data_IF_137848564285
#
_entry.id   IF_137848564285
#
_cell.length_a   1.000
_cell.length_b   1.000
_cell.length_c   1.000
_cell.angle_alpha   90.00
_cell.angle_beta   90.00
_cell.angle_gamma   90.00
#
_symmetry.space_group_name_H-M   'P 1'
#
loop_
_entity.id
_entity.type
_entity.pdbx_description
1 polymer ?
#
# COMPACT_ATOMS: atom_id res chain seq x y z
N UNK A 1 -3.23 46.19 -19.60
CA UNK A 1 -1.68 46.78 -19.47
C UNK A 1 -0.80 46.12 -17.93
N UNK A 2 0.69 45.88 -18.65
CA UNK A 2 1.78 45.38 -17.23
C UNK A 2 1.60 44.44 -16.71
N UNK A 3 2.49 43.30 -17.00
CA UNK A 3 3.79 42.94 -16.92
C UNK A 3 3.85 42.72 -14.93
N UNK A 4 4.81 41.63 -14.58
CA UNK A 4 5.95 40.77 -15.15
C UNK A 4 5.96 39.51 -13.89
N UNK A 5 6.33 38.23 -14.50
CA UNK A 5 7.38 37.51 -14.67
C UNK A 5 8.86 37.35 -13.91
N UNK A 6 8.85 35.91 -13.14
CA UNK A 6 10.19 35.58 -12.87
C UNK A 6 11.05 36.02 -11.45
N UNK A 7 10.97 34.69 -10.78
CA UNK A 7 12.48 34.48 -9.79
C UNK A 7 12.22 33.07 -9.16
N UNK A 8 13.07 32.65 -10.18
CA UNK A 8 13.46 31.31 -9.64
C UNK A 8 15.06 31.24 -9.20
N UNK A 9 15.17 31.21 -8.12
CA UNK A 9 16.70 31.63 -7.11
C UNK A 9 16.79 29.53 -7.18
N UNK A 10 18.07 29.56 -8.45
CA UNK A 10 18.85 28.81 -7.89
C UNK A 10 20.22 29.11 -6.92
N UNK A 11 20.40 27.84 -6.31
CA UNK A 11 21.28 28.31 -5.18
C UNK A 11 22.50 27.49 -5.96
N UNK A 12 23.80 27.74 -6.77
CA UNK A 12 24.95 27.44 -7.05
C UNK A 12 26.03 27.75 -6.16
N UNK A 13 26.13 26.65 -5.38
CA UNK A 13 28.03 27.31 -4.41
C UNK A 13 28.97 26.14 -4.86
N UNK A 14 30.06 26.71 -5.34
CA UNK A 14 31.14 25.84 -5.88
C UNK A 14 32.21 26.15 -4.90
N UNK A 15 33.01 24.72 -5.41
CA UNK A 15 34.35 24.51 -5.02
C UNK A 15 34.97 24.61 -3.51
N UNK A 16 35.48 23.61 -3.33
CA UNK A 16 36.75 23.70 -2.53
C UNK A 16 37.96 22.59 -3.52
N UNK A 17 39.27 23.01 -3.59
CA UNK A 17 40.11 22.18 -4.45
C UNK A 17 41.18 21.77 -2.76
N UNK A 18 42.17 20.78 -3.59
CA UNK A 18 43.46 20.77 -2.75
C UNK A 18 43.50 18.98 -2.49
N UNK A 19 44.30 18.11 -2.86
CA UNK A 19 46.15 18.33 -3.68
C UNK A 19 46.58 17.12 -4.54
N UNK A 20 47.72 17.85 -4.69
CA UNK A 20 48.37 16.68 -5.49
C UNK A 20 49.53 16.01 -5.06
N UNK A 21 50.15 14.90 -6.14
CA UNK A 21 51.19 14.27 -6.06
C UNK A 21 51.05 12.59 -6.75
N UNK A 22 52.06 11.74 -7.55
CA UNK A 22 53.21 12.43 -8.26
C UNK A 22 53.33 11.15 -8.76
N UNK A 23 53.99 11.52 -9.97
CA UNK A 23 54.41 10.77 -11.15
C UNK A 23 54.69 9.17 -11.49
N UNK A 24 54.73 8.88 -12.82
CA UNK A 24 55.39 7.18 -13.10
C UNK A 24 54.23 6.93 -13.99
N UNK A 25 55.54 7.14 -15.58
CA UNK A 25 55.24 6.86 -16.82
C UNK A 25 56.16 5.44 -17.03
N UNK A 26 55.07 4.64 -17.60
CA UNK A 26 55.54 3.46 -18.56
C UNK A 26 54.33 2.92 -19.24
N UNK A 27 54.89 2.22 -20.44
CA UNK A 27 54.13 1.40 -21.74
C UNK A 27 53.79 0.03 -21.67
N UNK A 28 52.75 -0.23 -22.67
CA UNK A 28 52.34 -1.70 -22.85
C UNK A 28 51.53 -2.88 -21.84
N UNK A 29 50.46 -2.98 -22.54
CA UNK A 29 49.95 -4.51 -22.69
C UNK A 29 48.93 -5.14 -22.00
N UNK A 30 48.08 -5.57 -22.44
CA UNK A 30 46.63 -5.70 -22.46
C UNK A 30 46.40 -6.37 -21.13
N UNK A 31 44.86 -5.68 -20.42
CA UNK A 31 43.95 -6.92 -20.16
C UNK A 31 42.71 -6.43 -20.01
N UNK A 32 41.62 -7.13 -20.18
CA UNK A 32 40.18 -7.01 -19.86
C UNK A 32 39.54 -5.98 -18.00
N UNK A 33 38.90 -5.06 -18.40
CA UNK A 33 37.96 -5.43 -16.80
C UNK A 33 37.14 -4.01 -17.69
N UNK A 34 35.44 -5.09 -17.98
CA UNK A 34 34.20 -4.75 -17.81
C UNK A 34 34.25 -4.42 -16.28
N UNK A 35 33.64 -3.33 -16.32
CA UNK A 35 33.10 -2.40 -15.32
C UNK A 35 33.00 -1.07 -15.18
N UNK A 36 31.85 -0.62 -15.22
CA UNK A 36 30.50 -0.96 -14.26
C UNK A 36 29.68 0.22 -15.00
N UNK A 37 28.89 0.00 -15.61
CA UNK A 37 27.64 0.92 -15.33
C UNK A 37 26.77 0.55 -14.96
N UNK A 38 26.76 1.08 -13.90
CA UNK A 38 25.31 0.87 -12.52
C UNK A 38 24.33 1.68 -13.36
N UNK A 39 23.41 1.07 -14.51
CA UNK A 39 22.10 1.40 -13.81
C UNK A 39 21.68 0.81 -13.31
N UNK A 40 20.84 1.33 -12.40
CA UNK A 40 19.61 1.04 -11.73
C UNK A 40 18.84 0.22 -12.75
N UNK A 41 18.91 -0.78 -13.29
CA UNK A 41 17.80 -1.53 -14.25
C UNK A 41 16.35 -1.82 -13.33
N UNK A 42 15.95 -0.19 -13.54
CA UNK A 42 14.21 -0.71 -13.45
C UNK A 42 13.43 -1.92 -13.65
N UNK A 43 13.41 -2.38 -13.19
CA UNK A 43 12.93 -4.02 -13.22
C UNK A 43 11.35 -3.93 -14.00
N UNK A 44 11.31 -4.17 -15.18
CA UNK A 44 10.17 -4.08 -15.95
C UNK A 44 9.22 -4.44 -15.26
N UNK A 45 9.10 -5.17 -14.66
CA UNK A 45 7.85 -6.48 -13.74
C UNK A 45 8.04 -6.31 -12.02
N UNK A 46 8.63 -5.52 -11.91
CA UNK A 46 8.56 -5.17 -10.30
C UNK A 46 7.13 -5.05 -9.66
N UNK A 47 6.06 -4.51 -10.61
CA UNK A 47 4.93 -3.68 -10.27
C UNK A 47 3.86 -5.01 -10.51
N UNK A 48 3.80 -5.97 -10.78
CA UNK A 48 3.19 -7.54 -11.04
C UNK A 48 3.48 -8.47 -9.77
N UNK A 49 4.24 -8.30 -9.05
CA UNK A 49 4.29 -8.67 -7.84
C UNK A 49 2.99 -8.59 -6.83
N UNK A 50 2.23 -9.83 -7.00
CA UNK A 50 0.73 -10.27 -6.19
C UNK A 50 -0.39 -10.14 -7.21
N UNK A 51 -0.26 -9.51 -8.75
CA UNK A 51 -0.83 -9.76 -9.75
C UNK A 51 -1.73 -10.55 -10.18
N UNK A 52 -2.71 -10.85 -10.88
CA UNK A 52 -2.73 -12.18 -11.63
C UNK A 52 -2.08 -12.92 -12.44
N UNK A 53 -2.10 -14.20 -12.49
CA UNK A 53 -0.83 -14.74 -13.08
C UNK A 53 -1.22 -14.05 -14.94
N UNK A 54 -2.42 -14.42 -14.96
CA UNK A 54 -2.54 -13.95 -16.20
C UNK A 54 -2.17 -12.62 -17.15
N UNK A 55 -2.35 -11.64 -16.29
CA UNK A 55 -1.82 -10.08 -16.88
C UNK A 55 -0.45 -10.09 -16.28
N UNK A 56 0.36 -11.14 -15.81
CA UNK A 56 2.20 -10.93 -15.72
C UNK A 56 2.02 -11.74 -17.42
N UNK A 57 1.70 -12.76 -17.79
CA UNK A 57 1.53 -13.79 -18.33
C UNK A 57 1.82 -12.69 -19.45
N UNK A 58 0.78 -11.26 -19.86
CA UNK A 58 0.33 -10.93 -21.08
C UNK A 58 1.29 -10.11 -20.94
N UNK A 59 2.04 -9.26 -20.01
CA UNK A 59 2.84 -8.06 -20.02
C UNK A 59 4.58 -8.75 -19.94
N UNK A 60 5.01 -10.06 -19.84
CA UNK A 60 5.93 -10.96 -19.92
C UNK A 60 5.79 -10.82 -21.26
N UNK A 61 5.22 -11.38 -22.06
CA UNK A 61 4.43 -11.51 -23.43
C UNK A 61 4.36 -10.47 -24.17
N UNK A 62 4.11 -8.97 -23.95
CA UNK A 62 4.27 -8.09 -24.86
C UNK A 62 5.14 -7.71 -24.88
N UNK A 63 5.94 -7.77 -23.83
CA UNK A 63 7.74 -7.07 -23.84
C UNK A 63 8.56 -7.95 -24.31
N UNK A 64 8.24 -8.72 -25.12
CA UNK A 64 8.95 -9.82 -25.59
C UNK A 64 10.16 -10.66 -25.26
N UNK A 65 9.62 -11.02 -23.71
CA UNK A 65 10.49 -11.75 -22.90
C UNK A 65 10.11 -12.92 -22.75
N UNK A 66 10.90 -14.58 -22.82
CA UNK A 66 10.33 -15.39 -22.12
C UNK A 66 10.16 -15.62 -20.92
N UNK A 67 9.02 -16.08 -20.50
CA UNK A 67 8.47 -16.68 -19.20
C UNK A 67 8.55 -18.28 -18.56
N UNK A 68 9.52 -17.98 -17.37
CA UNK A 68 9.47 -19.31 -16.48
C UNK A 68 8.71 -19.43 -15.35
N UNK A 69 7.96 -20.45 -15.35
CA UNK A 69 6.91 -20.26 -14.24
C UNK A 69 7.29 -21.60 -13.14
N UNK A 70 7.47 -21.11 -11.87
CA UNK A 70 7.96 -21.77 -10.93
C UNK A 70 7.22 -22.31 -9.48
N UNK A 71 5.99 -22.92 -9.89
CA UNK A 71 5.27 -23.42 -8.32
C UNK A 71 6.06 -24.44 -7.32
N UNK A 72 5.87 -24.12 -6.33
CA UNK A 72 6.79 -24.94 -4.87
C UNK A 72 8.11 -25.07 -5.38
N UNK A 73 8.61 -24.71 -6.25
CA UNK A 73 10.38 -25.12 -6.66
C UNK A 73 10.53 -26.41 -8.06
N UNK A 74 8.68 -26.32 -8.46
CA UNK A 74 8.72 -27.15 -9.88
C UNK A 74 8.68 -25.98 -11.14
N UNK A 75 9.21 -26.33 -12.19
CA UNK A 75 8.95 -25.60 -13.23
C UNK A 75 7.38 -26.21 -14.00
N UNK A 76 6.75 -25.66 -13.85
CA UNK A 76 5.25 -25.55 -14.51
C UNK A 76 4.65 -25.01 -15.87
N UNK A 77 5.73 -24.50 -16.62
CA UNK A 77 5.81 -23.39 -17.97
C UNK A 77 5.31 -24.25 -18.70
N UNK A 78 5.44 -26.18 -19.44
CA UNK A 78 4.80 -26.59 -20.39
C UNK A 78 2.89 -26.80 -20.11
N UNK A 79 2.44 -26.04 -18.47
CA UNK A 79 1.01 -26.18 -18.11
C UNK A 79 0.44 -24.84 -17.69
N UNK A 80 1.08 -24.24 -17.72
CA UNK A 80 0.86 -22.41 -17.38
C UNK A 80 -0.63 -22.25 -17.71
N UNK A 81 -0.68 -22.52 -18.94
CA UNK A 81 -2.15 -22.02 -19.40
C UNK A 81 -3.35 -23.02 -18.86
N UNK A 82 -3.13 -23.89 -18.36
CA UNK A 82 -4.55 -24.49 -17.43
C UNK A 82 -4.25 -24.80 -15.89
N UNK A 83 -2.84 -24.06 -15.45
CA UNK A 83 -2.98 -23.77 -13.69
C UNK A 83 -3.05 -21.96 -13.94
N UNK A 84 -2.81 -21.11 -14.89
CA UNK A 84 -2.79 -19.66 -14.52
C UNK A 84 -3.90 -19.14 -13.99
N UNK A 85 -5.10 -20.15 -13.94
CA UNK A 85 -6.25 -19.03 -12.73
C UNK A 85 -5.91 -19.96 -11.55
N UNK A 86 -5.20 -20.82 -10.95
CA UNK A 86 -5.20 -21.21 -9.67
C UNK A 86 -4.46 -19.99 -8.65
N UNK A 87 -3.43 -19.29 -9.61
CA UNK A 87 -1.95 -18.97 -8.93
C UNK A 87 -2.17 -17.38 -9.36
N UNK A 88 -1.11 -16.83 -8.32
CA UNK A 88 -1.09 -15.58 -8.63
C UNK A 88 0.59 -15.06 -8.56
N UNK A 89 1.23 -14.15 -9.48
CA UNK A 89 2.31 -13.94 -9.67
C UNK A 89 3.52 -13.18 -8.32
N UNK A 90 4.34 -14.22 -8.03
CA UNK A 90 5.24 -14.28 -7.25
C UNK A 90 6.35 -13.17 -7.18
N UNK A 91 7.56 -13.56 -6.82
CA UNK A 91 9.18 -13.03 -6.91
C UNK A 91 9.35 -13.07 -8.48
N UNK A 92 9.70 -12.29 -9.22
CA UNK A 92 10.40 -11.66 -10.57
C UNK A 92 11.67 -11.60 -10.88
N UNK A 93 12.24 -12.56 -11.36
CA UNK A 93 13.54 -12.42 -11.53
C UNK A 93 14.02 -12.23 -12.71
N UNK A 94 14.21 -10.76 -13.56
CA UNK A 94 14.20 -10.40 -14.70
C UNK A 94 15.71 -10.71 -15.07
N UNK A 95 16.06 -11.33 -16.45
CA UNK A 95 17.44 -11.17 -17.35
C UNK A 95 16.97 -10.62 -18.33
N UNK A 96 17.41 -8.91 -18.29
CA UNK A 96 17.17 -8.41 -19.72
C UNK A 96 18.32 -8.53 -20.55
N UNK A 97 19.12 -9.28 -20.10
CA UNK A 97 20.27 -9.65 -21.67
C UNK A 97 20.07 -10.57 -22.12
N UNK A 98 19.06 -11.73 -21.86
CA UNK A 98 18.18 -12.67 -22.28
C UNK A 98 17.20 -12.95 -22.65
N UNK A 99 16.39 -11.66 -22.31
CA UNK A 99 14.68 -11.34 -22.13
C UNK A 99 14.19 -12.53 -21.56
N UNK A 100 14.39 -12.95 -20.42
CA UNK A 100 13.86 -14.14 -19.87
C UNK A 100 13.09 -13.91 -18.73
N UNK A 101 12.60 -13.93 -17.84
CA UNK A 101 11.59 -13.96 -16.52
C UNK A 101 11.43 -14.88 -15.81
N UNK A 102 11.62 -15.55 -14.51
CA UNK A 102 11.73 -16.29 -13.80
C UNK A 102 10.63 -16.07 -13.04
N UNK A 103 9.28 -16.16 -12.78
CA UNK A 103 7.55 -16.02 -12.13
C UNK A 103 7.88 -17.35 -11.36
N UNK A 104 8.03 -16.82 -9.77
CA UNK A 104 7.69 -17.81 -8.92
C UNK A 104 6.09 -17.50 -8.56
N UNK A 105 5.28 -18.54 -8.31
CA UNK A 105 3.66 -18.79 -8.46
C UNK A 105 3.32 -18.85 -6.95
N UNK A 106 2.20 -18.09 -6.69
CA UNK A 106 1.66 -18.16 -5.37
C UNK A 106 0.21 -18.84 -5.61
N UNK A 107 -0.26 -19.43 -4.86
CA UNK A 107 -1.54 -20.36 -5.00
C UNK A 107 -2.35 -19.26 -5.00
N UNK A 108 -4.02 -19.00 -5.13
CA UNK A 108 -5.00 -18.08 -5.06
C UNK A 108 -5.54 -18.30 -3.82
N UNK A 109 -5.43 -19.46 -2.98
CA UNK A 109 -5.57 -20.05 -1.79
C UNK A 109 -4.93 -19.30 -0.90
N UNK A 110 -3.24 -19.10 -1.11
CA UNK A 110 -2.82 -18.28 0.09
C UNK A 110 -3.26 -17.01 -0.23
N UNK A 111 -3.49 -16.58 -1.27
CA UNK A 111 -4.18 -14.91 -1.33
C UNK A 111 -5.35 -14.65 -0.41
N UNK A 112 -6.13 -15.92 -0.46
CA UNK A 112 -7.12 -16.09 0.35
C UNK A 112 -7.09 -16.31 2.03
N UNK A 113 -6.05 -17.07 2.11
CA UNK A 113 -5.48 -16.86 3.60
C UNK A 113 -4.52 -15.53 3.95
N UNK A 114 -4.31 -14.92 3.37
CA UNK A 114 -3.42 -13.63 3.29
C UNK A 114 -4.55 -12.57 3.46
N UNK A 115 -5.47 -12.26 2.25
CA UNK A 115 -6.71 -11.63 2.67
C UNK A 115 -7.49 -11.73 3.78
N UNK A 116 -7.81 -12.78 3.80
CA UNK A 116 -8.81 -12.86 5.24
C UNK A 116 -8.11 -12.50 6.86
N UNK A 117 -6.63 -12.76 6.60
CA UNK A 117 -5.28 -11.39 7.67
C UNK A 117 -5.71 -10.40 7.59
N UNK A 118 -5.96 -9.78 6.72
CA UNK A 118 -6.25 -8.02 6.29
C UNK A 118 -7.08 -7.69 5.76
N UNK A 119 -8.44 -8.60 5.54
CA UNK A 119 -10.07 -8.18 5.48
C UNK A 119 -10.29 -7.86 6.79
N UNK A 120 -9.78 -6.90 7.79
CA UNK A 120 -10.17 -6.08 8.63
C UNK A 120 -11.60 -5.46 8.59
N UNK A 121 -13.23 -6.39 8.52
CA UNK A 121 -14.57 -5.94 7.95
C UNK A 121 -14.18 -4.71 7.90
N UNK A 122 -14.93 -3.85 6.43
CA UNK A 122 -14.89 -2.29 6.93
C UNK A 122 -15.86 -1.59 7.88
N UNK A 123 -15.69 -1.02 8.59
CA UNK A 123 -16.49 -0.40 9.58
C UNK A 123 -17.78 -0.20 9.27
N UNK A 124 -18.46 -1.46 10.01
CA UNK A 124 -20.17 -1.59 9.97
C UNK A 124 -20.58 -0.47 11.21
N UNK A 125 -22.11 0.30 10.38
CA UNK A 125 -22.85 1.10 11.59
C UNK A 125 -22.66 1.12 13.05
N UNK A 126 -23.03 -0.52 13.40
CA UNK A 126 -23.49 -1.21 14.40
C UNK A 126 -22.41 -1.06 15.41
N UNK A 127 -20.85 -1.49 14.67
CA UNK A 127 -19.84 -1.32 14.88
C UNK A 127 -19.24 -0.15 15.27
N UNK A 128 -20.01 0.51 14.75
CA UNK A 128 -18.91 2.43 14.63
C UNK A 128 -20.00 3.05 16.00
N UNK A 129 -21.14 2.78 16.11
CA UNK A 129 -22.02 2.80 17.34
C UNK A 129 -21.66 2.25 18.86
N UNK A 130 -21.43 1.23 18.60
CA UNK A 130 -20.53 0.50 19.76
C UNK A 130 -19.26 0.69 20.05
N UNK A 131 -18.70 0.98 19.30
CA UNK A 131 -17.37 2.00 19.96
C UNK A 131 -17.36 3.32 20.22
N UNK A 132 -18.76 4.42 19.90
CA UNK A 132 -18.61 5.58 20.65
C UNK A 132 -19.18 5.26 21.56
N UNK A 133 -20.04 4.64 22.11
CA UNK A 133 -20.64 3.83 23.31
C UNK A 133 -19.71 3.84 23.81
N UNK A 134 -18.72 3.09 23.93
CA UNK A 134 -17.42 2.22 25.15
C UNK A 134 -16.36 3.81 25.27
N UNK A 135 -16.50 4.41 24.21
CA UNK A 135 -15.54 5.57 24.23
C UNK A 135 -16.15 6.51 25.28
N UNK A 136 -17.55 6.70 25.25
CA UNK A 136 -18.04 7.84 26.08
C UNK A 136 -18.28 7.13 27.57
N UNK A 137 -18.59 6.40 27.70
CA UNK A 137 -18.72 5.50 28.81
C UNK A 137 -17.42 5.21 29.54
N UNK A 138 -16.01 5.55 28.86
CA UNK A 138 -14.69 5.75 28.88
C UNK A 138 -14.44 7.31 29.59
N UNK A 139 -14.93 7.88 29.23
CA UNK A 139 -15.20 9.35 29.32
C UNK A 139 -15.95 9.87 30.82
N UNK A 140 -17.12 9.73 30.67
CA UNK A 140 -18.12 9.78 31.10
C UNK A 140 -18.36 8.61 32.36
N UNK A 141 -18.21 7.39 32.38
CA UNK A 141 -18.79 6.41 33.44
C UNK A 141 -19.64 5.64 32.99
N UNK A 142 -20.53 4.66 33.43
CA UNK A 142 -21.16 3.97 33.40
C UNK A 142 -22.89 4.56 33.17
N UNK A 143 -23.17 5.93 33.81
CA UNK A 143 -23.80 6.89 33.42
C UNK A 143 -23.85 7.01 31.77
N UNK A 144 -22.97 7.27 31.10
CA UNK A 144 -23.06 7.99 29.79
C UNK A 144 -23.97 6.18 28.89
N UNK A 145 -25.17 6.61 28.96
CA UNK A 145 -25.89 6.08 28.04
C UNK A 145 -26.64 6.87 26.83
N UNK A 146 -25.66 5.84 25.63
CA UNK A 146 -26.42 6.40 24.35
C UNK A 146 -27.75 5.86 23.20
N UNK A 147 -28.78 6.81 23.49
CA UNK A 147 -29.78 6.96 22.78
C UNK A 147 -29.71 6.08 21.33
N UNK A 148 -29.29 5.62 20.55
CA UNK A 148 -29.54 5.26 19.25
C UNK A 148 -30.65 4.58 18.55
N UNK A 149 -30.93 4.18 19.06
CA UNK A 149 -32.63 3.13 19.31
C UNK A 149 -33.76 3.77 18.90
N UNK A 150 -33.91 4.57 19.66
CA UNK A 150 -34.91 5.51 19.60
C UNK A 150 -35.42 6.36 18.69
N UNK A 151 -34.62 6.90 17.67
CA UNK A 151 -35.41 7.29 16.53
C UNK A 151 -35.07 8.82 16.13
N UNK A 152 -33.80 9.52 16.57
CA UNK A 152 -33.49 10.65 15.57
C UNK A 152 -31.96 10.21 15.78
N UNK A 153 -30.88 9.52 14.72
CA UNK A 153 -29.54 9.34 14.92
C UNK A 153 -29.52 10.04 13.31
N UNK A 154 -28.25 10.22 13.19
CA UNK A 154 -27.89 10.26 12.04
C UNK A 154 -26.94 9.69 12.12
N UNK A 155 -26.38 8.58 10.81
CA UNK A 155 -25.30 7.84 10.52
C UNK A 155 -25.13 8.06 8.93
N UNK A 156 -24.13 8.89 8.68
CA UNK A 156 -23.61 9.06 7.65
C UNK A 156 -22.35 8.42 6.98
N UNK A 157 -21.76 8.15 5.88
CA UNK A 157 -20.46 7.89 5.71
C UNK A 157 -19.91 8.99 5.07
N UNK A 158 -19.06 9.52 6.03
CA UNK A 158 -17.77 10.89 5.56
C UNK A 158 -16.70 10.43 4.27
N UNK A 159 -16.21 9.22 4.60
CA UNK A 159 -14.85 8.40 3.57
C UNK A 159 -15.25 7.05 3.26
N UNK A 160 -14.35 6.79 2.76
CA UNK A 160 -14.49 5.14 2.47
C UNK A 160 -14.64 3.96 3.43
N UNK A 161 -14.29 4.93 4.82
CA UNK A 161 -14.20 3.93 5.90
C UNK A 161 -14.48 4.99 7.23
N UNK A 162 -15.32 5.82 7.21
CA UNK A 162 -15.26 6.64 8.27
C UNK A 162 -16.61 7.15 8.34
N UNK A 163 -17.29 6.96 9.15
CA UNK A 163 -18.73 6.64 9.99
C UNK A 163 -18.78 8.29 10.39
N UNK A 164 -19.95 9.48 10.45
CA UNK A 164 -20.02 10.07 11.25
C UNK A 164 -21.42 9.73 11.64
N UNK A 165 -21.41 9.93 13.24
CA UNK A 165 -22.50 9.60 13.95
C UNK A 165 -22.96 10.70 14.83
N UNK A 166 -24.22 11.17 15.19
CA UNK A 166 -24.95 12.14 16.35
C UNK A 166 -26.39 11.46 16.25
N UNK A 167 -26.12 11.46 17.49
CA UNK A 167 -27.56 10.61 18.37
C UNK A 167 -27.59 11.93 19.97
N UNK A 168 -29.33 11.72 20.22
CA UNK A 168 -29.06 11.90 21.83
C UNK A 168 -28.27 10.50 22.61
N UNK A 169 -27.77 11.54 23.40
CA UNK A 169 -27.20 10.48 24.96
C UNK A 169 -27.73 11.35 26.30
N UNK A 170 -27.59 10.09 27.01
CA UNK A 170 -27.59 10.74 28.60
C UNK A 170 -26.29 10.95 29.67
N UNK A 171 -26.11 11.97 29.88
CA UNK A 171 -24.75 11.89 31.22
C UNK A 171 -25.11 12.14 32.28
N UNK A 172 -25.54 11.50 33.23
CA UNK A 172 -25.57 11.97 35.11
C UNK A 172 -27.07 12.31 34.70
N UNK A 173 -27.54 11.62 33.78
CA UNK A 173 -29.65 12.14 34.10
C UNK A 173 -29.49 13.37 33.23
N UNK A 174 -28.74 13.25 32.65
CA UNK A 174 -29.20 15.03 31.67
C UNK A 174 -28.73 14.56 30.25
N UNK A 175 -30.22 14.55 29.36
CA UNK A 175 -30.10 14.36 27.73
C UNK A 175 -29.33 15.65 26.78
N UNK A 176 -28.22 14.78 26.40
CA UNK A 176 -27.46 15.58 25.55
C UNK A 176 -27.11 15.07 24.42
N UNK A 177 -26.48 15.85 23.30
CA UNK A 177 -26.20 15.44 22.18
C UNK A 177 -24.94 14.93 21.89
N UNK A 178 -24.81 13.55 21.33
CA UNK A 178 -23.80 12.82 21.18
C UNK A 178 -23.14 13.47 19.77
N UNK A 179 -22.07 13.44 19.59
CA UNK A 179 -21.34 13.78 17.94
C UNK A 179 -19.76 13.09 17.75
N UNK A 180 -19.92 12.28 16.99
CA UNK A 180 -18.54 11.36 16.93
C UNK A 180 -18.15 10.94 15.78
N UNK A 181 -17.08 10.85 15.08
CA UNK A 181 -16.93 10.54 13.78
C UNK A 181 -15.78 9.04 14.25
N UNK A 182 -16.15 8.25 13.71
CA UNK A 182 -15.52 6.94 13.80
C UNK A 182 -14.83 6.56 12.48
N UNK A 183 -13.49 5.70 12.46
CA UNK A 183 -12.87 5.48 11.09
C UNK A 183 -12.16 3.79 11.48
N UNK A 184 -11.66 3.26 10.48
CA UNK A 184 -10.91 2.03 10.94
C UNK A 184 -12.02 0.93 10.26
N UNK A 185 -11.98 0.04 11.28
CA UNK A 185 -12.30 -1.39 10.78
C UNK A 185 -13.35 -1.96 12.37
N UNK A 186 -14.04 -2.88 11.88
CA UNK A 186 -15.17 -3.70 12.61
C UNK A 186 -14.24 -4.31 13.60
N UNK A 187 -13.21 -4.63 13.68
CA UNK A 187 -11.88 -4.99 14.83
C UNK A 187 -11.33 -4.44 15.75
N UNK A 188 -11.33 -2.85 15.11
CA UNK A 188 -10.33 -1.72 15.48
C UNK A 188 -10.94 -0.43 15.30
N UNK A 189 -12.12 -0.29 15.55
CA UNK A 189 -12.54 1.11 15.37
C UNK A 189 -11.95 2.36 15.79
N UNK A 190 -11.91 3.12 15.40
CA UNK A 190 -10.82 4.65 16.46
C UNK A 190 -11.57 5.25 15.68
N UNK A 191 -11.70 6.31 17.67
CA UNK A 191 -12.78 7.52 17.68
C UNK A 191 -11.51 8.57 17.54
N UNK A 192 -11.78 9.15 15.84
CA UNK A 192 -11.21 10.00 15.85
C UNK A 192 -11.77 11.89 15.93
N UNK A 193 -12.90 11.66 16.51
CA UNK A 193 -13.82 12.74 17.09
C UNK A 193 -14.71 12.41 17.84
N UNK A 194 -15.00 13.03 19.08
CA UNK A 194 -15.89 12.93 20.11
C UNK A 194 -16.33 13.84 20.77
N UNK A 195 -17.24 14.73 20.81
CA UNK A 195 -18.13 14.97 21.39
C UNK A 195 -19.52 15.39 22.26
N UNK A 196 -19.71 15.54 23.20
CA UNK A 196 -21.42 15.95 23.73
C UNK A 196 -21.28 17.08 24.32
N UNK A 197 -22.47 17.67 23.96
CA UNK A 197 -23.35 19.18 24.30
C UNK A 197 -24.69 19.00 24.38
#
# INVERSE_FOLDING_TARGET
MKNSIKGILGIVIAFALISTGLSGCFNKNQEDKTADTTSEAQLLFADQVGAPLSETIDKINAAGYTGTYIADGVDVTSIIDDVKEDYTTGEIKEDPKNKTAEVTLKPISHIQAEQNEVQSEKLEEDKAWSAVKHHGQGIYGEDFDLDFSTGKTIAKMEGPDTWFLKSYCEVNGKKMICKAKVTGTNENPEIIYFGVY
#
